data_IF_366747980305
#
_entry.id   IF_366747980305
#
_cell.length_a   1.000
_cell.length_b   1.000
_cell.length_c   1.000
_cell.angle_alpha   90.00
_cell.angle_beta   90.00
_cell.angle_gamma   90.00
#
_symmetry.space_group_name_H-M   'P 1'
#
loop_
_entity.id
_entity.type
_entity.pdbx_description
1 polymer ?
#
# COMPACT_ATOMS: atom_id res chain seq x y z
N UNK A 1 18.72 14.64 10.91
CA UNK A 1 18.54 13.88 11.82
C UNK A 1 17.86 12.85 11.56
N UNK A 2 18.70 11.67 11.70
CA UNK A 2 17.76 10.25 11.39
C UNK A 2 17.78 9.75 13.01
N UNK A 3 16.48 9.55 13.63
CA UNK A 3 16.08 8.67 14.20
C UNK A 3 17.12 7.95 14.78
N UNK A 4 17.04 7.54 16.04
CA UNK A 4 17.99 6.31 16.50
C UNK A 4 16.25 5.56 17.51
N UNK A 5 16.18 4.53 16.90
CA UNK A 5 15.07 3.69 17.38
C UNK A 5 15.08 3.08 19.04
N UNK A 6 16.25 3.44 19.06
CA UNK A 6 16.85 2.50 20.72
C UNK A 6 17.14 3.65 21.38
N UNK A 7 17.42 4.99 21.52
CA UNK A 7 17.53 5.64 22.40
C UNK A 7 16.38 7.28 22.44
N UNK A 8 15.93 7.39 21.30
CA UNK A 8 14.83 8.24 20.99
C UNK A 8 13.53 7.64 21.48
N UNK A 9 12.82 8.76 22.53
CA UNK A 9 11.23 8.42 23.03
C UNK A 9 10.27 8.76 22.18
N UNK A 10 9.77 7.75 21.57
CA UNK A 10 8.78 8.09 20.74
C UNK A 10 7.14 8.86 21.68
N UNK A 11 6.38 9.40 21.37
CA UNK A 11 5.48 10.13 21.54
C UNK A 11 4.75 9.02 22.67
N UNK A 12 4.13 9.57 23.63
CA UNK A 12 3.13 8.89 24.58
C UNK A 12 1.97 8.40 24.55
N UNK A 13 0.87 6.90 24.63
CA UNK A 13 0.04 6.93 24.35
C UNK A 13 -1.05 7.85 24.89
N UNK A 14 -1.14 8.49 25.22
CA UNK A 14 -2.03 9.37 26.13
C UNK A 14 -2.25 11.15 24.83
N UNK A 15 -0.82 11.04 24.55
CA UNK A 15 -0.37 11.90 23.69
C UNK A 15 -0.69 11.70 21.97
N UNK A 16 -1.09 10.91 21.76
CA UNK A 16 -1.16 10.32 20.74
C UNK A 16 -2.31 10.30 20.26
N UNK A 17 -3.70 11.94 20.37
CA UNK A 17 -4.56 11.75 20.30
C UNK A 17 -4.63 13.19 19.00
N UNK A 18 -5.81 13.39 17.68
CA UNK A 18 -5.98 13.34 16.73
C UNK A 18 -7.64 14.14 16.91
N UNK A 19 -7.34 15.61 16.52
CA UNK A 19 -8.91 16.27 16.38
C UNK A 19 -9.32 16.31 14.75
N UNK A 20 -10.59 16.32 14.79
CA UNK A 20 -11.08 16.46 13.39
C UNK A 20 -10.35 16.97 12.54
N UNK A 21 -10.07 18.49 12.96
CA UNK A 21 -8.97 19.64 12.24
C UNK A 21 -7.68 19.36 11.53
N UNK A 22 -7.51 18.60 12.72
CA UNK A 22 -6.29 17.42 12.46
C UNK A 22 -6.01 16.62 11.45
N UNK A 23 -7.15 15.20 11.24
CA UNK A 23 -7.21 14.52 10.40
C UNK A 23 -7.46 15.35 9.22
N UNK A 24 -8.78 15.62 9.22
CA UNK A 24 -8.96 16.27 7.74
C UNK A 24 -8.26 17.49 6.98
N UNK A 25 -6.97 17.15 6.27
CA UNK A 25 -6.18 17.54 5.14
C UNK A 25 -6.50 17.70 4.16
N UNK A 26 -5.87 18.66 2.76
CA UNK A 26 -6.35 18.78 1.67
C UNK A 26 -5.74 17.36 0.88
N UNK A 27 -6.81 16.87 0.39
CA UNK A 27 -6.43 16.04 -0.72
C UNK A 27 -5.61 16.31 -1.79
N UNK A 28 -4.78 15.41 -2.50
CA UNK A 28 -4.19 15.41 -3.63
C UNK A 28 -5.12 15.53 -4.88
N UNK A 29 -4.25 16.58 -5.68
CA UNK A 29 -5.32 16.60 -7.08
C UNK A 29 -4.48 15.54 -8.26
N UNK A 30 -6.04 14.60 -9.01
CA UNK A 30 -5.76 13.67 -9.59
C UNK A 30 -5.28 14.06 -10.61
N UNK A 31 -5.32 15.33 -11.55
CA UNK A 31 -4.76 16.15 -12.27
C UNK A 31 -3.29 16.80 -11.96
N UNK A 32 -3.31 16.94 -11.54
CA UNK A 32 -2.08 18.33 -11.17
C UNK A 32 -0.99 17.57 -10.21
N UNK A 33 -0.97 16.76 -9.25
CA UNK A 33 -0.27 16.02 -8.57
C UNK A 33 0.66 14.86 -9.21
N UNK A 34 1.87 15.01 -8.85
CA UNK A 34 2.54 14.19 -9.66
C UNK A 34 2.26 12.23 -8.58
N UNK A 35 2.88 11.04 -9.40
CA UNK A 35 1.60 10.24 -9.60
C UNK A 35 2.35 9.63 -7.87
N UNK A 36 3.83 10.07 -8.16
CA UNK A 36 4.48 9.22 -6.65
C UNK A 36 3.74 9.79 -5.35
N UNK A 37 3.09 11.03 -5.14
CA UNK A 37 2.84 11.36 -4.13
C UNK A 37 1.52 10.65 -4.01
N UNK A 38 0.77 10.42 -4.85
CA UNK A 38 -0.05 9.19 -4.82
C UNK A 38 0.12 7.52 -4.11
N UNK A 39 1.27 7.69 -4.78
CA UNK A 39 1.92 5.99 -4.59
C UNK A 39 2.56 6.28 -3.06
N UNK A 40 2.92 7.20 -2.51
CA UNK A 40 3.53 7.45 -0.94
C UNK A 40 2.15 7.68 -0.14
N UNK A 41 1.00 7.85 -0.08
CA UNK A 41 -0.23 7.80 0.40
C UNK A 41 -0.84 6.36 0.68
N UNK A 42 -0.95 5.45 -0.76
CA UNK A 42 -1.28 4.63 -0.73
C UNK A 42 -0.38 3.70 0.09
N UNK A 43 0.62 3.80 -0.21
CA UNK A 43 2.08 3.00 0.65
C UNK A 43 1.83 3.34 2.13
N UNK A 44 1.68 4.77 2.55
CA UNK A 44 1.46 4.63 3.94
C UNK A 44 0.60 4.53 4.86
N UNK A 45 -0.78 4.33 3.33
CA UNK A 45 -2.10 3.77 3.96
C UNK A 45 -1.75 2.17 4.26
N UNK A 46 -1.27 1.30 3.35
CA UNK A 46 -0.71 0.19 3.60
C UNK A 46 -0.06 -0.06 4.75
N UNK A 47 0.71 0.47 5.05
CA UNK A 47 1.22 0.05 6.36
C UNK A 47 1.03 0.26 7.52
N UNK A 48 -0.34 1.34 7.84
CA UNK A 48 -1.04 1.58 8.78
C UNK A 48 -1.93 0.42 8.79
N UNK A 49 -2.99 0.17 7.65
CA UNK A 49 -3.45 -1.12 7.60
C UNK A 49 -3.08 -1.76 8.43
N UNK A 50 -1.86 -2.56 7.91
CA UNK A 50 -0.98 -3.78 8.63
C UNK A 50 -0.42 -3.60 9.91
N UNK A 51 -0.02 -2.40 10.03
CA UNK A 51 0.01 -2.00 11.24
C UNK A 51 -0.66 -2.55 12.74
N UNK A 52 -2.61 -2.26 11.73
CA UNK A 52 -3.58 -2.32 12.82
C UNK A 52 -3.69 -3.90 12.80
N UNK A 53 -3.82 -4.39 11.55
CA UNK A 53 -3.89 -5.99 11.33
C UNK A 53 -3.53 -6.98 12.22
N UNK A 54 -1.92 -6.67 12.39
CA UNK A 54 -0.61 -6.78 13.13
C UNK A 54 -1.38 -7.03 14.55
N UNK A 55 -1.64 -5.56 15.36
CA UNK A 55 -2.33 -5.69 16.32
C UNK A 55 -3.29 -6.65 16.81
N UNK A 56 -4.52 -6.55 15.81
CA UNK A 56 -5.28 -6.95 16.20
C UNK A 56 -5.17 -8.62 16.45
N UNK A 57 -4.30 -9.53 15.77
CA UNK A 57 -3.49 -10.74 16.06
C UNK A 57 -2.64 -10.64 17.43
N UNK A 58 -2.09 -9.59 17.52
CA UNK A 58 -1.32 -9.59 19.10
C UNK A 58 -2.25 -9.48 20.28
N UNK A 59 -3.45 -8.61 20.15
CA UNK A 59 -4.65 -8.16 21.17
C UNK A 59 -5.47 -9.54 21.48
N UNK A 60 -5.34 -10.00 20.54
CA UNK A 60 -5.91 -11.90 20.61
C UNK A 60 -5.57 -12.92 21.73
N UNK A 61 -3.34 -12.61 21.43
CA UNK A 61 -2.50 -13.59 22.21
C UNK A 61 -1.86 -13.32 23.24
N UNK A 62 -2.25 -11.75 23.88
CA UNK A 62 -1.91 -10.93 24.73
C UNK A 62 -2.76 -10.41 25.44
N UNK A 63 -3.59 -11.10 27.05
CA UNK A 63 -4.28 -10.46 27.73
C UNK A 63 -4.04 -9.85 28.36
N UNK A 64 -2.76 -9.33 29.02
CA UNK A 64 -2.54 -8.60 29.75
C UNK A 64 -2.22 -6.78 29.38
N UNK A 65 -2.29 -7.07 27.66
CA UNK A 65 -1.90 -5.81 27.33
C UNK A 65 -3.13 -5.21 26.50
N UNK A 66 -4.55 -6.05 26.17
CA UNK A 66 -5.24 -5.29 25.31
C UNK A 66 -5.63 -4.36 25.11
N UNK A 67 -5.89 -3.60 26.67
CA UNK A 67 -6.16 -2.29 26.57
C UNK A 67 -4.93 -1.53 26.18
N UNK A 68 -3.57 -1.54 26.34
CA UNK A 68 -2.41 -0.93 26.00
C UNK A 68 -2.34 -0.93 24.71
N UNK A 69 -2.84 -1.92 23.57
CA UNK A 69 -3.03 -2.76 22.55
C UNK A 69 -4.23 -1.42 21.78
N UNK A 70 -5.36 -2.15 22.55
CA UNK A 70 -6.30 -0.93 21.80
C UNK A 70 -6.54 0.59 21.44
N UNK A 71 -5.54 1.29 22.68
CA UNK A 71 -5.22 2.27 22.71
C UNK A 71 -4.28 2.68 21.49
N UNK A 72 -3.23 2.05 21.12
CA UNK A 72 -2.00 2.27 20.49
C UNK A 72 -2.81 2.34 18.52
N UNK A 73 -3.73 0.72 18.70
CA UNK A 73 -4.20 0.89 17.31
C UNK A 73 -5.17 1.99 17.32
N UNK A 74 -6.10 2.61 18.12
CA UNK A 74 -6.72 3.20 17.53
C UNK A 74 -6.06 5.29 16.86
N UNK A 75 -4.62 4.95 17.69
CA UNK A 75 -4.02 6.46 17.21
C UNK A 75 -3.70 6.24 15.60
N UNK A 76 -3.27 4.80 15.43
CA UNK A 76 -3.05 4.28 14.24
C UNK A 76 -3.82 4.22 13.37
N UNK A 77 -5.25 4.04 13.34
CA UNK A 77 -6.62 3.83 12.77
C UNK A 77 -6.98 5.75 12.71
N UNK A 78 -6.31 6.20 13.41
CA UNK A 78 -6.52 7.95 13.25
C UNK A 78 -5.82 8.78 11.71
N UNK A 79 -4.37 7.90 12.36
CA UNK A 79 -3.51 7.80 11.65
C UNK A 79 -4.04 7.35 9.58
N UNK A 80 -4.20 6.04 9.78
CA UNK A 80 -4.87 5.40 8.67
C UNK A 80 -5.55 6.42 8.02
N UNK A 81 -6.68 6.53 8.98
CA UNK A 81 -7.68 7.57 8.06
C UNK A 81 -7.39 8.80 7.39
N UNK A 82 -6.22 9.40 8.10
CA UNK A 82 -5.67 10.90 8.24
C UNK A 82 -5.02 10.99 6.34
N UNK A 83 -4.47 9.87 6.46
CA UNK A 83 -3.81 9.53 5.19
C UNK A 83 -4.34 9.14 4.22
N UNK A 84 -5.18 8.12 4.36
CA UNK A 84 -6.30 7.77 3.09
C UNK A 84 -7.19 9.02 2.99
N UNK A 85 -7.81 9.86 3.87
CA UNK A 85 -8.33 10.92 3.29
C UNK A 85 -7.56 12.06 2.25
N UNK A 86 -6.43 11.91 2.25
CA UNK A 86 -5.45 12.58 0.98
C UNK A 86 -5.83 12.16 0.02
N UNK A 87 -5.92 10.78 -0.51
CA UNK A 87 -6.94 10.46 -1.70
C UNK A 87 -8.31 11.01 -1.92
N UNK A 88 -8.55 11.85 -2.90
CA UNK A 88 -9.89 12.81 -3.01
C UNK A 88 -11.10 11.97 -3.12
N UNK A 89 -12.28 12.48 -2.49
CA UNK A 89 -13.56 11.56 -2.96
C UNK A 89 -13.82 11.59 -4.49
N UNK A 90 -13.57 12.27 -5.21
CA UNK A 90 -13.23 12.52 -6.85
C UNK A 90 -12.23 11.22 -7.46
N UNK A 91 -11.63 10.38 -7.05
CA UNK A 91 -11.06 9.34 -7.78
C UNK A 91 -12.29 7.91 -7.53
N UNK A 92 -12.40 7.57 -8.63
CA UNK A 92 -13.13 6.45 -8.90
C UNK A 92 -12.21 5.00 -8.32
N UNK A 93 -13.29 4.44 -7.80
CA UNK A 93 -12.54 2.77 -7.05
C UNK A 93 -11.46 2.21 -8.19
N UNK A 94 -11.90 2.43 -9.52
CA UNK A 94 -10.78 1.83 -10.55
C UNK A 94 -9.68 2.69 -10.60
N UNK A 95 -9.83 3.87 -10.88
CA UNK A 95 -8.40 4.87 -10.26
C UNK A 95 -7.49 4.17 -9.08
N UNK A 96 -8.51 4.59 -8.05
CA UNK A 96 -7.87 4.09 -6.89
C UNK A 96 -7.02 2.44 -6.49
N UNK A 97 -7.98 1.67 -7.52
CA UNK A 97 -6.89 0.39 -7.62
C UNK A 97 -6.00 0.24 -8.53
N UNK A 98 -6.12 0.73 -9.80
CA UNK A 98 -4.89 1.79 -10.67
C UNK A 98 -3.50 1.87 -9.98
N UNK A 99 -4.05 2.85 -8.49
CA UNK A 99 -2.90 3.27 -8.03
C UNK A 99 -2.25 1.99 -6.80
N UNK A 100 -2.96 1.31 -6.39
CA UNK A 100 -2.80 0.07 -5.75
C UNK A 100 -1.79 -0.86 -6.03
N UNK A 101 -2.23 -0.83 -7.53
CA UNK A 101 -0.98 -1.99 -8.52
C UNK A 101 -0.13 -1.09 -8.93
N UNK A 102 0.12 0.28 -8.55
CA UNK A 102 1.45 1.11 -9.25
C UNK A 102 2.21 0.78 -7.97
N UNK A 103 1.59 0.73 -6.41
CA UNK A 103 2.36 0.74 -5.64
C UNK A 103 3.12 -0.77 -5.28
N UNK A 104 2.38 -1.70 -5.59
CA UNK A 104 2.80 -2.98 -5.27
C UNK A 104 3.98 -3.10 -6.60
N UNK A 105 4.17 -2.64 -7.74
CA UNK A 105 5.22 -2.89 -8.67
C UNK A 105 6.12 -1.87 -8.22
N UNK A 106 5.88 -0.84 -7.71
CA UNK A 106 7.22 0.37 -7.57
C UNK A 106 7.64 -0.18 -6.22
N UNK A 107 7.00 -0.94 -5.15
CA UNK A 107 7.35 -0.84 -3.94
C UNK A 107 8.14 -2.78 -4.24
N UNK A 108 7.59 -3.75 -4.91
CA UNK A 108 8.07 -4.79 -5.10
C UNK A 108 9.30 -4.77 -6.18
N UNK A 109 9.32 -4.23 -6.86
CA UNK A 109 10.65 -3.62 -7.61
C UNK A 109 12.02 -3.41 -7.08
N UNK A 110 11.33 -2.10 -6.03
CA UNK A 110 12.69 -1.85 -5.22
C UNK A 110 13.17 -2.24 -4.08
N UNK A 111 12.39 -3.14 -3.78
CA UNK A 111 12.97 -4.33 -2.63
C UNK A 111 13.78 -5.38 -3.62
N UNK A 112 13.15 -6.10 -5.14
CA UNK A 112 13.69 -6.84 -5.88
C UNK A 112 15.13 -6.64 -5.75
N UNK A 113 15.65 -5.19 -6.08
CA UNK A 113 16.81 -4.64 -6.45
C UNK A 113 17.63 -4.57 -5.67
N UNK A 114 17.15 -4.59 -3.69
CA UNK A 114 17.73 -3.89 -3.14
C UNK A 114 18.33 -5.09 -2.51
N UNK A 115 17.35 -6.38 -2.33
CA UNK A 115 17.67 -7.16 -1.76
C UNK A 115 19.10 -7.91 -2.12
N UNK A 116 19.77 -8.28 -1.12
CA UNK A 116 21.13 -8.68 -0.89
C UNK A 116 20.87 -10.76 -1.62
N UNK A 117 19.69 -11.12 -1.53
CA UNK A 117 20.09 -12.50 -1.24
C UNK A 117 19.54 -12.78 -2.24
N UNK A 118 19.82 -13.46 -3.58
CA UNK A 118 19.49 -13.94 -4.86
C UNK A 118 18.38 -14.45 -5.04
N UNK A 119 17.86 -15.51 -3.89
CA UNK A 119 16.79 -16.48 -3.81
C UNK A 119 15.43 -15.38 -3.82
N UNK A 120 15.84 -14.65 -2.29
CA UNK A 120 14.68 -13.82 -1.95
C UNK A 120 14.09 -12.91 -3.43
N UNK A 121 15.33 -12.14 -3.90
CA UNK A 121 15.35 -11.12 -4.94
C UNK A 121 15.16 -11.73 -6.07
N UNK A 122 14.62 -12.65 -6.40
CA UNK A 122 13.68 -13.64 -7.74
C UNK A 122 12.68 -13.87 -6.99
N UNK A 123 12.29 -14.23 -5.89
CA UNK A 123 10.74 -14.20 -5.41
C UNK A 123 10.37 -13.16 -5.57
N UNK A 124 10.54 -11.83 -5.46
CA UNK A 124 10.09 -10.31 -5.69
C UNK A 124 9.94 -10.22 -7.08
N UNK A 125 11.11 -10.78 -8.34
CA UNK A 125 10.80 -10.32 -9.43
C UNK A 125 9.78 -11.18 -9.93
N UNK A 126 9.68 -12.48 -9.47
CA UNK A 126 8.19 -13.43 -9.75
C UNK A 126 7.00 -13.05 -9.35
N UNK A 127 6.64 -12.23 -8.01
CA UNK A 127 5.97 -11.62 -7.85
C UNK A 127 5.24 -10.36 -8.79
N UNK A 128 6.27 -9.45 -8.79
CA UNK A 128 6.19 -8.77 -9.88
C UNK A 128 5.17 -8.61 -11.30
N UNK A 129 5.24 -10.39 -11.55
CA UNK A 129 4.73 -10.78 -13.16
C UNK A 129 3.26 -10.85 -12.98
N UNK A 130 2.87 -10.98 -11.56
CA UNK A 130 1.36 -10.78 -11.22
C UNK A 130 0.86 -9.28 -11.23
N UNK A 131 1.51 -8.57 -10.65
CA UNK A 131 1.39 -6.82 -10.29
C UNK A 131 1.11 -6.65 -11.64
N UNK A 132 2.36 -6.89 -12.39
CA UNK A 132 1.74 -6.44 -13.76
C UNK A 132 0.50 -6.78 -14.58
N UNK A 133 0.42 -8.14 -14.60
CA UNK A 133 -0.95 -8.52 -14.78
C UNK A 133 -1.98 -7.76 -14.27
N UNK A 134 -2.29 -7.43 -12.76
CA UNK A 134 -3.32 -6.90 -12.45
C UNK A 134 -3.70 -5.39 -13.26
N UNK A 135 -2.34 -5.01 -13.10
CA UNK A 135 -2.22 -3.45 -13.48
C UNK A 135 -2.45 -3.09 -15.02
N UNK A 136 -2.41 -4.31 -15.66
CA UNK A 136 -2.76 -4.48 -17.28
C UNK A 136 -4.26 -4.86 -17.36
N UNK A 137 -4.77 -5.96 -16.54
CA UNK A 137 -6.59 -5.89 -16.58
C UNK A 137 -7.47 -4.90 -16.07
N UNK A 138 -6.93 -3.62 -14.78
CA UNK A 138 -7.55 -2.57 -14.18
C UNK A 138 -7.29 -1.72 -15.35
N UNK A 139 -6.36 -1.22 -16.32
CA UNK A 139 -6.04 -0.63 -17.27
C UNK A 139 -7.18 -0.90 -18.61
N UNK A 140 -7.32 -1.77 -18.78
CA UNK A 140 -7.87 -2.40 -19.61
C UNK A 140 -9.54 -2.28 -18.99
N UNK A 141 -9.92 -2.92 -17.78
CA UNK A 141 -11.49 -2.39 -17.39
C UNK A 141 -11.75 -0.81 -17.37
N UNK A 142 -10.57 -0.11 -16.93
CA UNK A 142 -10.65 1.39 -17.50
C UNK A 142 -11.20 1.92 -18.43
N UNK A 143 -10.65 1.53 -19.48
CA UNK A 143 -10.73 1.87 -20.93
C UNK A 143 -12.16 1.65 -21.35
N UNK A 144 -12.15 0.20 -21.06
CA UNK A 144 -13.63 -0.39 -21.26
C UNK A 144 -14.97 0.03 -20.82
N UNK A 145 -15.27 0.75 -19.28
CA UNK A 145 -15.86 1.26 -18.84
C UNK A 145 -16.00 2.47 -18.59
N UNK A 146 -14.91 3.63 -18.84
CA UNK A 146 -14.57 5.16 -18.30
C UNK A 146 -13.74 5.87 -19.75
N UNK A 147 -13.48 4.86 -20.85
CA UNK A 147 -12.76 5.85 -21.75
C UNK A 147 -11.38 5.89 -21.56
N UNK A 148 -10.96 5.83 -20.39
CA UNK A 148 -9.68 6.82 -19.35
C UNK A 148 -8.69 5.83 -20.02
N UNK A 149 -7.18 6.35 -20.23
CA UNK A 149 -6.42 5.85 -19.78
C UNK A 149 -5.74 5.86 -18.82
N UNK A 150 -5.29 4.62 -18.45
CA UNK A 150 -5.11 4.06 -17.26
C UNK A 150 -3.20 5.11 -17.40
N UNK A 151 -2.66 5.39 -18.39
CA UNK A 151 -1.33 6.56 -17.88
C UNK A 151 -1.65 7.90 -17.71
N UNK A 152 -2.82 8.13 -17.82
CA UNK A 152 -3.02 9.47 -16.91
C UNK A 152 -3.04 9.60 -15.32
N UNK A 153 -3.60 8.00 -15.26
CA UNK A 153 -2.97 7.52 -13.35
C UNK A 153 -1.17 7.38 -13.07
N UNK A 154 -1.33 6.20 -13.92
CA UNK A 154 0.34 6.24 -13.68
C UNK A 154 1.43 7.37 -14.11
N UNK A 155 1.19 7.98 -14.68
CA UNK A 155 1.73 9.16 -15.72
C UNK A 155 2.82 8.50 -16.51
N UNK A 156 2.94 7.17 -16.68
CA UNK A 156 4.04 7.11 -17.54
C UNK A 156 5.17 6.25 -16.60
N UNK A 157 4.83 6.19 -15.13
CA UNK A 157 5.99 6.33 -14.87
C UNK A 157 6.34 4.33 -14.24
N UNK A 158 5.53 3.76 -14.30
CA UNK A 158 4.90 2.10 -14.45
C UNK A 158 5.02 2.19 -15.59
N UNK A 159 5.23 0.76 -16.54
CA UNK A 159 4.60 0.70 -17.70
C UNK A 159 3.45 -0.71 -17.80
N UNK A 160 2.28 -0.06 -18.35
CA UNK A 160 1.15 -0.99 -18.86
C UNK A 160 1.55 -2.01 -20.23
N UNK A 161 2.27 -3.14 -19.30
CA UNK A 161 2.19 -4.32 -20.76
C UNK A 161 1.11 -4.87 -20.44
N UNK A 162 0.86 -5.87 -21.27
CA UNK A 162 0.18 -7.09 -21.90
C UNK A 162 -0.16 -7.71 -20.50
N UNK A 163 -0.60 -8.10 -19.82
CA UNK A 163 -0.82 -9.19 -19.07
C UNK A 163 -0.41 -10.90 -20.11
N UNK A 164 -0.04 -11.63 -18.79
CA UNK A 164 -0.08 -13.37 -18.99
C UNK A 164 -1.53 -14.07 -19.47
N UNK A 165 -1.66 -14.67 -19.87
CA UNK A 165 -2.68 -15.40 -20.01
C UNK A 165 -3.52 -15.99 -18.70
N UNK A 166 -4.80 -16.01 -18.66
CA UNK A 166 -5.61 -15.83 -17.35
C UNK A 166 -5.31 -17.59 -16.81
N UNK A 167 -4.91 -18.47 -17.54
CA UNK A 167 -4.77 -19.93 -17.37
C UNK A 167 -3.16 -19.90 -16.39
N UNK A 168 -2.48 -18.94 -16.96
CA UNK A 168 -1.38 -19.55 -15.82
C UNK A 168 -1.32 -18.50 -14.60
N UNK A 169 -2.36 -18.22 -13.98
CA UNK A 169 -2.39 -17.45 -12.76
C UNK A 169 -2.80 -18.46 -11.96
N UNK A 170 -3.96 -19.37 -12.14
CA UNK A 170 -3.61 -20.73 -11.42
C UNK A 170 -2.92 -21.24 -11.17
N UNK A 171 -1.99 -21.25 -9.73
CA UNK A 171 -1.61 -22.01 -9.36
C UNK A 171 -2.01 -22.96 -7.84
N UNK A 172 -1.45 -24.18 -7.78
CA UNK A 172 -1.55 -24.75 -6.25
C UNK A 172 -0.90 -23.99 -5.04
N UNK A 173 -1.74 -23.86 -3.72
CA UNK A 173 -1.05 -23.11 -2.59
C UNK A 173 -0.04 -23.28 -1.57
N UNK A 174 0.52 -24.24 -2.22
CA UNK A 174 1.83 -25.20 -1.80
C UNK A 174 3.09 -24.29 -2.85
N UNK A 175 2.71 -24.02 -3.73
CA UNK A 175 3.68 -22.91 -4.50
C UNK A 175 3.38 -22.02 -4.47
N UNK A 176 2.95 -21.09 -3.44
CA UNK A 176 3.29 -19.87 -3.16
C UNK A 176 4.19 -19.72 -1.86
N UNK A 177 4.56 -21.13 -0.90
CA UNK A 177 5.69 -20.89 -0.28
C UNK A 177 7.14 -20.27 -0.93
N UNK A 178 8.00 -19.71 -0.27
CA UNK A 178 8.99 -19.44 -0.64
C UNK A 178 9.70 -20.12 0.85
N UNK A 179 11.39 -20.73 0.56
CA UNK A 179 12.38 -20.92 1.43
C UNK A 179 12.12 -19.78 2.55
N UNK A 180 12.30 -20.29 3.88
CA UNK A 180 11.98 -19.33 4.99
C UNK A 180 13.71 -18.78 5.24
#
# INVERSE_FOLDING_TARGET
MSINLLHDKGTALDRQRFTWKEMVGKPISKLDDDAFTRVRVVLMNGIESDSIRTKQTALRMNLPLREKLAQLMRAEQHQETCINWLLGPDHSPLETTIAYEQVAIEVTASIAQLEPDGYQSQSYRYALLEDFDHLYRYAALLDRLEGKDANNITQGYTDIIPGRPTLVHHRAPEHELTEP
#
